data_IF_383840680179
#
_entry.id   IF_383840680179
#
_cell.length_a   1.000
_cell.length_b   1.000
_cell.length_c   1.000
_cell.angle_alpha   90.00
_cell.angle_beta   90.00
_cell.angle_gamma   90.00
#
_symmetry.space_group_name_H-M   'P 1'
#
loop_
_entity.id
_entity.type
_entity.pdbx_description
1 polymer ?
#
# COMPACT_ATOMS: atom_id res chain seq x y z
N UNK A 1 -0.67 -20.26 15.55
CA UNK A 1 -0.85 -19.50 14.18
C UNK A 1 -0.91 -18.03 14.62
N UNK A 2 0.01 -17.35 13.99
CA UNK A 2 -0.32 -15.69 14.69
C UNK A 2 -1.23 -14.98 14.38
N UNK A 3 -2.01 -14.00 14.90
CA UNK A 3 -2.79 -13.47 15.12
C UNK A 3 -2.88 -12.06 13.79
N UNK A 4 -4.13 -11.84 13.03
CA UNK A 4 -3.81 -10.98 11.68
C UNK A 4 -2.76 -9.35 12.70
N UNK A 5 -3.41 -9.05 14.18
CA UNK A 5 -2.39 -7.93 14.72
C UNK A 5 -1.66 -8.69 14.68
N UNK A 6 -0.96 -9.81 15.63
CA UNK A 6 0.36 -9.99 15.49
C UNK A 6 1.38 -10.11 14.33
N UNK A 7 0.62 -10.30 12.97
CA UNK A 7 1.49 -10.33 12.09
C UNK A 7 1.55 -8.78 11.55
N UNK A 8 1.03 -7.82 11.93
CA UNK A 8 0.66 -6.54 11.23
C UNK A 8 1.89 -5.83 11.94
N UNK A 9 1.57 -5.82 13.44
CA UNK A 9 2.86 -5.47 14.08
C UNK A 9 4.38 -5.80 14.10
N UNK A 10 4.58 -7.45 13.69
CA UNK A 10 5.69 -7.79 12.99
C UNK A 10 6.20 -7.41 12.50
N UNK A 11 5.18 -7.05 11.15
CA UNK A 11 5.97 -6.92 9.91
C UNK A 11 5.78 -5.23 9.38
N UNK A 12 4.95 -4.60 9.81
CA UNK A 12 4.39 -3.02 9.82
C UNK A 12 5.06 -2.25 11.07
N UNK A 13 4.68 -3.01 11.99
CA UNK A 13 4.67 -2.09 13.04
C UNK A 13 3.57 -1.52 14.11
N UNK A 14 2.00 -1.87 13.12
CA UNK A 14 1.07 -1.30 13.23
C UNK A 14 0.10 -2.61 13.86
N UNK A 15 -1.00 -2.00 14.41
CA UNK A 15 -2.35 -2.83 15.08
C UNK A 15 -2.83 -3.04 14.14
N UNK A 16 -4.61 -3.75 14.50
CA UNK A 16 -5.49 -3.88 13.61
C UNK A 16 -6.26 -2.62 13.69
N UNK A 17 -6.24 -2.22 14.54
CA UNK A 17 -6.67 -0.59 14.87
C UNK A 17 -6.32 0.70 14.20
N UNK A 18 -5.26 0.67 13.24
CA UNK A 18 -4.15 1.25 12.76
C UNK A 18 -4.59 1.02 11.29
N UNK A 19 -4.86 -0.29 10.71
CA UNK A 19 -5.10 -0.87 9.83
C UNK A 19 -6.45 -0.23 9.31
N UNK A 20 -7.66 -0.49 9.96
CA UNK A 20 -9.00 -0.45 10.04
C UNK A 20 -9.17 1.04 9.91
N UNK A 21 -8.52 1.66 10.55
CA UNK A 21 -8.65 3.09 10.12
C UNK A 21 -7.71 3.68 9.15
N UNK A 22 -7.47 3.54 8.53
CA UNK A 22 -6.52 3.50 7.55
C UNK A 22 -7.60 2.94 6.17
N UNK A 23 -8.06 1.36 6.45
CA UNK A 23 -9.21 0.86 5.39
C UNK A 23 -10.52 1.82 5.34
N UNK A 24 -10.90 1.98 6.58
CA UNK A 24 -12.16 3.00 6.72
C UNK A 24 -11.77 4.75 5.62
N UNK A 25 -10.39 5.30 5.84
CA UNK A 25 -10.41 6.75 5.54
C UNK A 25 -10.30 6.34 3.82
N UNK A 26 -10.00 5.30 3.20
CA UNK A 26 -10.13 4.62 1.86
C UNK A 26 -11.14 4.32 1.43
N UNK A 27 -12.24 4.12 2.33
CA UNK A 27 -13.31 3.49 1.85
C UNK A 27 -13.17 2.43 1.23
N UNK A 28 -12.17 1.51 2.29
CA UNK A 28 -11.59 0.18 1.24
C UNK A 28 -11.32 0.13 -0.07
N UNK A 29 -10.83 1.03 -0.45
CA UNK A 29 -10.34 1.13 -1.72
C UNK A 29 -8.50 1.13 -1.75
N UNK A 30 -8.24 0.76 -3.11
CA UNK A 30 -6.70 1.28 -3.27
C UNK A 30 -6.33 2.58 -3.10
N UNK A 31 -5.37 3.39 -2.64
CA UNK A 31 -4.78 4.70 -2.60
C UNK A 31 -4.42 4.81 -4.23
N UNK A 32 -4.04 4.49 -4.82
CA UNK A 32 -3.57 4.06 -6.23
C UNK A 32 -4.91 4.06 -7.44
N UNK A 33 -4.98 3.21 -7.32
CA UNK A 33 -6.48 2.68 -8.60
C UNK A 33 -7.91 2.55 -8.21
N UNK A 34 -8.10 2.73 -6.89
CA UNK A 34 -9.19 3.27 -6.61
C UNK A 34 -9.91 1.40 -6.57
N UNK A 35 -9.58 0.59 -6.74
CA UNK A 35 -10.26 -0.95 -6.36
C UNK A 35 -10.57 -1.45 -5.18
N UNK A 36 -11.95 -1.45 -5.01
CA UNK A 36 -12.55 -2.08 -3.42
C UNK A 36 -12.22 -3.35 -3.18
N UNK A 37 -11.04 -3.54 -1.76
CA UNK A 37 -10.85 -4.77 -1.67
C UNK A 37 -11.83 -4.46 -0.48
N UNK A 38 -12.34 -6.15 0.55
CA UNK A 38 -12.85 -6.44 1.72
C UNK A 38 -11.84 -6.72 2.20
N UNK A 39 -10.77 -5.88 2.76
CA UNK A 39 -9.39 -5.80 3.82
C UNK A 39 -8.50 -6.70 2.97
N UNK A 40 -8.52 -6.98 2.21
CA UNK A 40 -7.17 -7.39 1.30
C UNK A 40 -6.24 -6.69 0.58
N UNK A 41 -6.12 -5.07 1.27
CA UNK A 41 -5.24 -4.14 1.03
C UNK A 41 -3.99 -4.34 1.74
N UNK A 42 -2.75 -4.46 0.76
CA UNK A 42 -1.75 -4.01 1.54
C UNK A 42 -1.12 -3.30 2.21
N UNK A 43 -0.59 -3.12 3.62
CA UNK A 43 0.12 -2.15 3.59
C UNK A 43 1.15 -1.76 2.74
N UNK A 44 1.47 -0.40 2.48
CA UNK A 44 2.19 0.14 1.85
C UNK A 44 3.48 1.25 2.77
N UNK A 45 4.37 0.98 2.46
CA UNK A 45 5.46 1.60 3.60
C UNK A 45 6.55 2.43 2.58
N UNK A 46 6.88 3.56 2.82
CA UNK A 46 8.80 4.14 2.48
C UNK A 46 9.89 3.33 2.21
N UNK A 47 10.21 2.94 1.33
CA UNK A 47 11.44 1.57 1.23
C UNK A 47 12.30 2.52 2.36
N UNK A 48 12.75 3.69 2.18
CA UNK A 48 13.61 5.10 2.41
C UNK A 48 13.58 4.76 4.06
N UNK A 49 12.24 5.57 4.17
CA UNK A 49 12.14 5.70 5.91
C UNK A 49 11.37 5.31 6.72
N UNK A 50 10.62 3.94 5.97
CA UNK A 50 10.30 2.93 6.68
C UNK A 50 8.38 3.86 6.98
N UNK A 51 8.20 4.95 6.87
CA UNK A 51 6.84 5.33 6.78
C UNK A 51 5.67 4.67 6.29
N UNK A 52 4.60 4.59 6.71
CA UNK A 52 3.87 3.94 6.33
C UNK A 52 2.77 4.89 5.25
N UNK A 53 2.37 4.27 4.06
CA UNK A 53 1.92 5.90 3.53
C UNK A 53 0.54 5.27 3.01
N UNK A 54 0.13 4.07 3.38
CA UNK A 54 -1.37 4.20 3.34
C UNK A 54 -1.73 2.56 2.87
N UNK A 55 -2.79 1.91 2.16
CA UNK A 55 -3.71 0.67 1.53
C UNK A 55 -3.04 0.94 -0.02
N UNK A 56 -2.64 -0.63 -0.20
CA UNK A 56 -2.67 -0.53 -1.50
C UNK A 56 -3.28 -2.22 -1.75
N UNK A 57 -3.59 -2.33 -3.50
CA UNK A 57 -4.26 -3.70 -3.55
C UNK A 57 -2.76 -4.07 -4.22
N UNK A 58 -2.44 -5.69 -4.31
CA UNK A 58 -1.72 -6.48 -3.96
C UNK A 58 -0.90 -5.84 -5.75
N UNK A 59 -1.77 -5.72 -6.96
CA UNK A 59 -0.79 -5.18 -7.98
C UNK A 59 -0.36 -3.85 -7.85
N UNK A 60 -1.04 -2.80 -7.17
CA UNK A 60 -0.35 -1.10 -6.99
C UNK A 60 1.06 -1.71 -6.71
N UNK A 61 1.11 -2.65 -5.08
CA UNK A 61 1.91 -2.86 -4.27
C UNK A 61 2.95 -3.35 -5.08
N UNK A 62 3.02 -4.24 -6.18
CA UNK A 62 4.08 -4.69 -6.87
C UNK A 62 4.45 -4.07 -7.88
N UNK A 63 3.51 -3.27 -8.17
CA UNK A 63 3.88 -2.57 -9.26
C UNK A 63 5.26 -1.33 -8.70
N UNK A 64 4.68 -0.60 -7.95
CA UNK A 64 5.67 0.28 -7.40
C UNK A 64 6.89 -0.82 -7.06
N UNK A 65 7.13 -1.83 -6.79
CA UNK A 65 8.13 -2.29 -6.33
C UNK A 65 9.28 -2.77 -7.68
N UNK A 66 8.40 -3.24 -8.35
CA UNK A 66 8.66 -3.53 -10.00
C UNK A 66 9.90 -2.23 -10.79
N UNK A 67 9.07 -0.85 -10.29
CA UNK A 67 9.86 0.54 -10.36
C UNK A 67 11.10 1.04 -9.59
N UNK A 68 11.11 0.11 -8.58
CA UNK A 68 12.16 0.52 -7.48
C UNK A 68 11.73 1.66 -6.59
N UNK A 69 10.40 1.87 -6.31
CA UNK A 69 9.16 2.49 -5.52
C UNK A 69 10.03 4.28 -5.83
N UNK A 70 10.59 4.30 -7.19
CA UNK A 70 11.55 5.68 -7.88
C UNK A 70 10.08 6.85 -8.35
N UNK A 71 10.30 7.64 -7.62
CA UNK A 71 9.33 8.85 -8.09
C UNK A 71 9.47 9.58 -9.79
N UNK A 72 10.66 9.04 -9.96
CA UNK A 72 11.25 10.07 -11.31
C UNK A 72 10.81 8.91 -12.84
N UNK A 73 11.44 7.36 -12.14
CA UNK A 73 10.61 6.56 -12.95
C UNK A 73 8.84 5.81 -12.96
N UNK A 74 8.27 6.52 -12.03
CA UNK A 74 6.62 6.52 -11.91
C UNK A 74 6.63 7.40 -12.92
N UNK A 75 7.19 8.64 -12.90
CA UNK A 75 6.32 10.16 -13.35
C UNK A 75 6.58 9.63 -15.14
N UNK A 76 8.06 8.88 -15.45
CA UNK A 76 8.03 8.69 -16.45
C UNK A 76 7.28 7.40 -17.30
N UNK A 77 7.06 6.62 -16.50
CA UNK A 77 5.92 6.11 -17.07
C UNK A 77 4.76 6.52 -17.32
N UNK A 78 4.10 7.48 -16.25
CA UNK A 78 3.25 7.96 -16.59
C UNK A 78 2.66 8.60 -17.54
N UNK A 79 3.70 9.49 -17.78
CA UNK A 79 4.27 10.02 -19.53
C UNK A 79 3.97 9.27 -20.46
N UNK A 80 4.92 8.50 -20.49
CA UNK A 80 4.71 7.63 -21.60
C UNK A 80 3.63 6.73 -22.35
N UNK A 81 2.69 6.18 -20.74
CA UNK A 81 1.06 5.67 -21.16
C UNK A 81 0.03 7.21 -21.78
N UNK A 82 0.49 8.42 -21.36
CA UNK A 82 -0.43 9.41 -21.89
C UNK A 82 -0.12 9.76 -23.03
N UNK A 83 0.87 9.72 -23.61
CA UNK A 83 1.37 9.92 -24.81
C UNK A 83 0.79 9.53 -25.93
#
# INVERSE_FOLDING_TARGET
MATREANLRHRYGIGVKDYDAMYEKQEGKCAICGIKRDKNLDVDHCHDTGKIRGLLCNCCNQALGLLNDDENIIKKAAEYVAS
#
